data_IF_829569467608
#
_entry.id   IF_829569467608
#
_cell.length_a   1.000
_cell.length_b   1.000
_cell.length_c   1.000
_cell.angle_alpha   90.00
_cell.angle_beta   90.00
_cell.angle_gamma   90.00
#
_symmetry.space_group_name_H-M   'P 1'
#
loop_
_entity.id
_entity.type
_entity.pdbx_description
1 polymer ?
#
# COMPACT_ATOMS: atom_id res chain seq x y z
N UNK A 1 14.57 -16.58 10.19
CA UNK A 1 14.36 -16.23 10.25
C UNK A 1 13.61 -15.32 9.70
N UNK A 2 13.41 -15.32 9.06
CA UNK A 2 12.73 -14.66 8.60
C UNK A 2 11.95 -13.44 8.16
N UNK A 3 10.80 -14.49 7.92
CA UNK A 3 9.55 -13.12 7.74
C UNK A 3 10.13 -11.77 7.55
N UNK A 4 10.99 -11.55 8.38
CA UNK A 4 11.23 -10.35 8.76
C UNK A 4 11.51 -9.62 7.77
N UNK A 5 11.69 -9.44 6.24
CA UNK A 5 11.58 -9.10 5.67
C UNK A 5 10.49 -7.83 5.11
N UNK A 6 9.09 -9.27 5.04
CA UNK A 6 7.89 -8.25 4.56
C UNK A 6 7.48 -7.52 6.14
N UNK A 7 7.82 -7.73 7.45
CA UNK A 7 7.62 -6.80 8.39
C UNK A 7 8.59 -5.08 8.29
N UNK A 8 9.61 -5.79 7.86
CA UNK A 8 10.57 -4.44 7.79
C UNK A 8 10.16 -3.39 6.29
N UNK A 9 9.41 -4.28 5.54
CA UNK A 9 9.54 -3.55 4.42
C UNK A 9 8.44 -2.77 4.40
N UNK A 10 6.72 -3.50 5.18
CA UNK A 10 5.77 -2.51 6.10
C UNK A 10 6.12 -1.76 6.75
N UNK A 11 7.55 -1.17 7.51
CA UNK A 11 7.53 -0.31 8.41
C UNK A 11 8.48 0.54 7.43
N UNK A 12 8.65 0.61 6.11
CA UNK A 12 9.02 1.40 5.19
C UNK A 12 8.10 2.46 5.25
N UNK A 13 6.86 2.31 5.30
CA UNK A 13 6.05 3.09 4.68
C UNK A 13 5.62 4.14 5.44
N UNK A 14 5.45 5.44 4.97
CA UNK A 14 4.80 6.75 6.20
C UNK A 14 3.09 5.67 6.57
N UNK A 15 2.82 6.77 7.41
CA UNK A 15 1.57 6.60 7.87
C UNK A 15 0.24 6.60 6.81
N UNK A 16 0.82 7.74 6.08
CA UNK A 16 -0.58 7.79 4.56
C UNK A 16 -0.02 6.72 3.74
N UNK A 17 0.98 6.27 3.59
CA UNK A 17 1.34 5.24 2.63
C UNK A 17 0.89 3.64 3.15
N UNK A 18 0.65 3.71 4.45
CA UNK A 18 0.14 2.53 5.09
C UNK A 18 -1.65 2.75 5.17
N UNK A 19 -2.10 3.66 4.96
CA UNK A 19 -3.55 4.22 5.03
C UNK A 19 -4.30 3.74 3.38
N UNK A 20 -3.08 3.89 2.38
CA UNK A 20 -3.66 4.20 1.17
C UNK A 20 -3.68 2.13 0.77
N UNK A 21 -2.34 1.65 1.11
CA UNK A 21 -1.81 0.48 0.94
C UNK A 21 -3.27 -0.63 1.87
N UNK A 22 -3.82 0.17 2.63
CA UNK A 22 -5.12 -1.00 3.64
C UNK A 22 -6.14 -0.59 2.81
N UNK A 23 -6.14 0.14 1.89
CA UNK A 23 -7.56 0.31 1.25
C UNK A 23 -7.51 -0.06 0.22
N UNK A 24 -6.21 0.02 -0.52
CA UNK A 24 -6.09 -1.19 -1.67
C UNK A 24 -6.35 -3.02 -1.27
N UNK A 25 -5.78 -2.93 -0.74
CA UNK A 25 -5.99 -4.18 -0.50
C UNK A 25 -7.56 -4.75 0.13
N UNK A 26 -8.47 -3.49 0.29
CA UNK A 26 -9.51 -3.76 0.74
C UNK A 26 -10.65 -3.37 -0.38
N UNK A 27 -9.74 -3.26 -1.63
CA UNK A 27 -10.40 -3.61 -2.88
C UNK A 27 -11.06 -2.01 -3.36
N UNK A 28 -10.85 -1.16 -2.79
CA UNK A 28 -11.07 0.46 -2.99
C UNK A 28 -10.45 0.79 -3.60
N UNK A 29 -11.56 1.66 -4.63
CA UNK A 29 -10.76 2.19 -5.89
C UNK A 29 -9.89 3.17 -5.61
N UNK A 30 -8.66 3.26 -6.06
CA UNK A 30 -8.26 4.77 -6.52
C UNK A 30 -8.44 6.29 -6.24
N UNK A 31 -9.67 6.21 -6.86
CA UNK A 31 -10.78 7.11 -6.80
C UNK A 31 -11.44 7.21 -5.68
N UNK A 32 -11.86 6.33 -4.85
CA UNK A 32 -12.84 6.09 -3.71
C UNK A 32 -11.63 6.42 -2.41
N UNK A 33 -10.55 6.25 -3.02
CA UNK A 33 -9.08 6.16 -1.75
C UNK A 33 -9.12 7.90 -1.84
N UNK A 34 -9.09 8.74 -2.78
CA UNK A 34 -8.71 9.76 -2.94
C UNK A 34 -9.82 11.12 -2.43
N UNK A 35 -11.34 10.31 -2.23
CA UNK A 35 -12.09 10.97 -1.79
C UNK A 35 -12.25 10.95 -0.41
N UNK A 36 -11.49 9.32 0.11
CA UNK A 36 -11.81 9.54 1.45
C UNK A 36 -10.46 9.95 2.37
N UNK A 37 -9.29 10.30 1.71
CA UNK A 37 -8.66 11.15 2.25
C UNK A 37 -8.41 12.37 1.72
N UNK A 38 -9.14 12.97 0.88
CA UNK A 38 -9.03 14.33 0.82
C UNK A 38 -8.11 15.04 -0.10
N UNK A 39 -7.42 14.00 -1.45
CA UNK A 39 -6.32 14.10 -2.44
C UNK A 39 -6.68 13.78 -3.21
N UNK A 40 -6.13 13.89 -4.49
CA UNK A 40 -6.21 13.76 -5.93
C UNK A 40 -5.63 12.39 -6.26
N UNK A 41 -6.63 11.94 -7.02
CA UNK A 41 -6.67 10.25 -7.38
C UNK A 41 -4.81 10.48 -8.49
N UNK A 42 -4.69 11.25 -8.55
CA UNK A 42 -3.10 11.22 -9.13
C UNK A 42 -1.84 11.13 -7.96
N UNK A 43 -2.34 11.83 -6.72
CA UNK A 43 -1.67 11.30 -5.46
C UNK A 43 -1.85 10.33 -5.29
N UNK A 44 -3.09 9.45 -5.33
CA UNK A 44 -3.47 8.18 -4.58
C UNK A 44 -2.32 7.13 -5.12
N UNK A 45 -1.93 8.11 -6.86
CA UNK A 45 -1.52 6.94 -7.58
C UNK A 45 0.19 6.72 -7.37
N UNK A 46 0.56 8.02 -7.23
CA UNK A 46 1.47 8.36 -6.18
C UNK A 46 2.32 7.08 -5.35
N UNK A 47 1.00 7.54 -4.43
CA UNK A 47 1.50 6.38 -3.27
C UNK A 47 1.75 5.44 -3.45
N UNK A 48 0.85 5.18 -4.22
CA UNK A 48 0.79 3.31 -4.92
C UNK A 48 1.83 2.67 -5.46
N UNK A 49 2.03 4.11 -6.42
CA UNK A 49 3.79 3.61 -6.94
C UNK A 49 4.80 3.67 -6.07
N UNK A 50 5.15 4.14 -5.11
CA UNK A 50 6.46 4.27 -3.78
C UNK A 50 6.19 3.35 -2.96
N UNK A 51 4.67 2.84 -3.18
CA UNK A 51 4.39 1.73 -2.02
C UNK A 51 4.86 0.12 -2.42
N UNK A 52 4.81 -0.13 -3.56
CA UNK A 52 5.09 -1.11 -4.46
C UNK A 52 6.58 -1.04 -4.64
N UNK A 53 6.91 0.06 -4.66
CA UNK A 53 8.78 0.04 -4.84
C UNK A 53 9.43 0.17 -3.26
N UNK A 54 9.00 0.37 -2.44
CA UNK A 54 9.28 0.36 -1.47
C UNK A 54 8.99 -1.37 -0.53
N UNK A 55 7.96 -2.05 -1.17
CA UNK A 55 7.59 -3.22 -0.16
C UNK A 55 8.50 -4.17 -1.83
N UNK A 56 9.36 -3.43 -2.83
CA UNK A 56 9.97 -4.93 -3.90
C UNK A 56 8.70 -5.61 -3.98
N UNK A 57 7.54 -4.84 -4.72
CA UNK A 57 6.13 -5.88 -5.56
C UNK A 57 5.61 -5.23 -6.65
N UNK A 58 4.86 -5.79 -7.56
CA UNK A 58 4.85 -5.89 -8.73
C UNK A 58 3.21 -5.50 -9.35
N UNK A 59 2.00 -6.19 -8.07
CA UNK A 59 0.99 -5.97 -8.29
C UNK A 59 0.16 -5.75 -7.20
N UNK A 60 -1.18 -6.06 -6.83
CA UNK A 60 -1.76 -5.48 -6.08
C UNK A 60 -1.96 -7.19 -5.49
N UNK A 61 -2.09 -8.15 -6.16
CA UNK A 61 -2.29 -9.31 -5.70
C UNK A 61 -0.79 -9.68 -3.88
N UNK A 62 0.18 -9.18 -4.53
CA UNK A 62 1.30 -9.52 -3.89
C UNK A 62 0.90 -8.42 -2.45
N UNK A 63 1.03 -7.33 -2.88
CA UNK A 63 -0.06 -6.12 -1.20
C UNK A 63 -0.73 -7.16 -0.65
N UNK A 64 -1.76 -7.91 -1.29
CA UNK A 64 -2.80 -8.66 -0.49
C UNK A 64 -2.05 -9.66 0.09
N UNK A 65 -1.58 -9.83 -0.20
CA UNK A 65 -0.55 -11.35 0.50
C UNK A 65 -0.04 -10.88 1.74
N UNK A 66 0.64 -9.90 1.45
CA UNK A 66 1.73 -8.96 2.58
C UNK A 66 0.54 -8.78 3.64
N UNK A 67 -0.46 -8.55 3.27
CA UNK A 67 -0.89 -7.43 4.41
C UNK A 67 -2.07 -8.57 5.28
N UNK A 68 -2.20 -9.90 4.94
CA UNK A 68 -2.98 -11.02 4.92
C UNK A 68 -1.89 -12.06 6.26
N UNK A 69 -0.74 -12.04 5.70
CA UNK A 69 0.19 -12.50 6.22
C UNK A 69 1.04 -11.56 7.70
N UNK A 70 0.24 -10.57 7.75
CA UNK A 70 0.92 -9.28 8.95
C UNK A 70 0.14 -9.37 10.19
#
# INVERSE_FOLDING_TARGET
MQAPDTLNNMNKLSPREKEVAFYITNGVSTNDIAKKLGIKSNTVSTFKKNIFIKLGIASNVELYKIFQNS
#
